data_IF_834142609001
#
_entry.id   IF_834142609001
#
_cell.length_a   1.000
_cell.length_b   1.000
_cell.length_c   1.000
_cell.angle_alpha   90.00
_cell.angle_beta   90.00
_cell.angle_gamma   90.00
#
_symmetry.space_group_name_H-M   'P 1'
#
loop_
_entity.id
_entity.type
_entity.pdbx_description
1 polymer ?
#
# COMPACT_ATOMS: atom_id res chain seq x y z
N UNK A 1 -3.97 21.48 10.32
CA UNK A 1 -4.04 19.87 11.13
C UNK A 1 -3.81 19.08 9.43
N UNK A 2 -2.55 18.13 9.48
CA UNK A 2 -2.24 17.57 8.52
C UNK A 2 -2.44 16.13 8.31
N UNK A 3 -3.13 15.30 7.68
CA UNK A 3 -3.01 13.92 7.61
C UNK A 3 -2.45 13.42 6.25
N UNK A 4 -1.71 12.44 6.82
CA UNK A 4 -1.20 11.68 5.40
C UNK A 4 -1.39 10.49 5.76
N UNK A 5 -1.25 9.92 4.16
CA UNK A 5 -1.48 8.81 4.06
C UNK A 5 -0.70 8.05 2.78
N UNK A 6 0.08 6.58 3.47
CA UNK A 6 0.88 6.32 1.86
C UNK A 6 0.81 5.20 1.87
N UNK A 7 0.64 4.21 0.67
CA UNK A 7 1.28 2.81 0.84
C UNK A 7 2.33 2.99 -0.67
N UNK A 8 3.39 2.01 -0.28
CA UNK A 8 4.50 1.54 -0.91
C UNK A 8 4.22 1.28 -2.27
N UNK A 9 5.05 1.50 -3.03
CA UNK A 9 5.21 1.17 -4.61
C UNK A 9 4.19 1.04 -5.19
N UNK A 10 3.76 0.10 -5.82
CA UNK A 10 2.22 0.54 -6.93
C UNK A 10 1.38 0.35 -5.90
N UNK A 11 1.44 -0.40 -3.98
CA UNK A 11 0.29 -0.43 -3.41
C UNK A 11 -0.27 -1.75 -3.75
N UNK A 12 0.22 -2.56 -4.61
CA UNK A 12 -0.20 -3.84 -4.79
C UNK A 12 -0.43 -4.72 -3.29
N UNK A 13 0.02 -4.35 -2.10
CA UNK A 13 0.44 -4.86 -1.15
C UNK A 13 0.77 -3.96 -0.22
N UNK A 14 0.61 -4.79 1.14
CA UNK A 14 1.57 -3.99 2.28
C UNK A 14 -0.04 -3.35 3.67
N UNK A 15 0.46 -2.76 4.51
CA UNK A 15 -0.13 -1.98 5.01
C UNK A 15 -0.46 -0.24 5.11
N UNK A 16 -1.38 0.11 5.14
CA UNK A 16 -1.42 1.84 5.61
C UNK A 16 -1.61 2.32 6.59
N UNK A 17 -0.77 2.81 7.45
CA UNK A 17 -0.72 4.00 8.32
C UNK A 17 -1.07 5.06 8.18
N UNK A 18 -1.84 5.73 8.88
CA UNK A 18 -1.97 6.73 8.35
C UNK A 18 -1.76 7.42 9.85
N UNK A 19 -1.17 8.91 9.51
CA UNK A 19 -0.53 9.65 10.35
C UNK A 19 -1.25 11.22 10.57
N UNK A 20 -1.51 11.69 11.35
CA UNK A 20 -1.98 12.76 11.71
C UNK A 20 -0.85 13.69 12.57
N UNK A 21 -1.04 15.29 11.46
CA UNK A 21 0.39 16.05 12.48
C UNK A 21 -0.75 17.39 12.94
N UNK A 22 -0.49 17.74 13.68
CA UNK A 22 -1.18 19.00 14.26
C UNK A 22 0.05 19.88 15.12
N UNK A 23 -0.50 21.39 15.03
CA UNK A 23 0.76 21.84 16.38
C UNK A 23 -0.27 22.60 17.33
N UNK A 24 0.12 22.86 18.50
CA UNK A 24 -0.41 23.81 19.53
C UNK A 24 0.22 24.52 19.97
N UNK A 25 -0.22 25.53 20.58
CA UNK A 25 0.66 26.11 21.77
C UNK A 25 1.25 25.83 23.44
N UNK A 26 2.70 26.01 23.51
CA UNK A 26 2.98 25.29 24.60
C UNK A 26 2.59 25.96 25.87
N UNK A 27 2.29 25.17 27.10
CA UNK A 27 3.13 23.60 27.05
C UNK A 27 1.43 22.82 27.02
N UNK A 28 2.05 21.34 26.20
CA UNK A 28 0.88 20.37 25.76
C UNK A 28 1.73 19.42 26.61
N UNK A 29 0.60 18.46 27.60
CA UNK A 29 0.89 17.48 28.84
C UNK A 29 0.38 16.00 28.35
N UNK A 30 0.04 16.34 27.09
CA UNK A 30 -0.56 14.27 26.69
C UNK A 30 0.62 13.96 26.52
N UNK A 31 0.56 12.93 27.16
CA UNK A 31 1.61 11.21 27.52
C UNK A 31 1.13 10.94 25.80
N UNK A 32 2.62 10.04 25.67
CA UNK A 32 2.66 9.07 24.57
C UNK A 32 1.75 8.06 24.39
N UNK A 33 0.88 7.45 23.09
CA UNK A 33 -0.04 7.01 23.29
C UNK A 33 -1.46 7.23 23.52
N UNK A 34 -1.50 8.56 24.20
CA UNK A 34 -2.98 9.44 24.30
C UNK A 34 -3.48 9.07 22.89
N UNK A 35 -5.03 8.88 22.85
CA UNK A 35 -5.97 9.18 21.92
C UNK A 35 -6.22 10.67 21.51
N UNK A 36 -6.27 10.83 20.39
CA UNK A 36 -6.82 11.89 19.64
C UNK A 36 -7.76 11.75 18.34
N UNK A 37 -8.74 12.38 18.52
CA UNK A 37 -10.03 12.00 17.62
C UNK A 37 -10.45 13.22 16.99
N UNK A 38 -9.83 13.53 15.91
CA UNK A 38 -10.69 14.48 15.15
C UNK A 38 -12.28 14.44 14.63
N UNK A 39 -12.77 15.60 15.35
CA UNK A 39 -14.15 15.36 15.01
C UNK A 39 -14.56 16.43 14.05
N UNK A 40 -15.98 15.85 13.08
CA UNK A 40 -16.54 16.69 12.46
C UNK A 40 -14.81 16.37 10.47
N UNK A 41 -14.88 15.06 10.60
CA UNK A 41 -14.32 14.63 9.57
C UNK A 41 -14.16 13.38 9.39
N UNK A 42 -14.91 12.50 8.40
CA UNK A 42 -15.39 11.45 8.03
C UNK A 42 -14.24 11.12 7.73
N UNK A 43 -14.04 9.43 7.64
CA UNK A 43 -13.30 8.33 7.15
C UNK A 43 -12.04 8.39 7.64
N UNK A 44 -11.47 8.72 8.89
CA UNK A 44 -10.69 8.75 9.91
C UNK A 44 -10.80 8.11 10.97
N UNK A 45 -9.71 7.31 11.39
CA UNK A 45 -9.72 6.32 12.47
C UNK A 45 -8.97 7.39 13.46
N UNK A 46 -9.23 6.56 14.74
CA UNK A 46 -8.43 7.31 16.19
C UNK A 46 -7.01 7.41 16.09
N UNK A 47 -6.26 8.01 16.39
CA UNK A 47 -5.07 8.39 16.52
C UNK A 47 -4.45 8.21 17.68
N UNK A 48 -3.56 7.95 18.19
CA UNK A 48 -2.39 7.59 19.36
C UNK A 48 -1.01 8.81 18.86
N UNK A 49 -0.89 9.28 20.30
CA UNK A 49 0.44 10.21 19.86
C UNK A 49 1.80 9.59 19.93
N UNK A 50 2.71 9.42 18.97
CA UNK A 50 3.63 8.91 18.59
C UNK A 50 4.70 9.65 19.53
N UNK A 51 4.53 11.41 18.70
CA UNK A 51 6.50 11.80 18.73
C UNK A 51 5.58 13.27 19.08
N UNK A 52 6.09 13.62 19.81
CA UNK A 52 6.31 15.84 19.65
C UNK A 52 7.55 16.53 19.58
N UNK A 53 7.77 17.72 19.19
CA UNK A 53 8.36 18.53 18.74
C UNK A 53 8.55 19.77 19.44
N UNK A 54 9.48 20.52 20.07
CA UNK A 54 8.78 22.27 20.35
C UNK A 54 9.74 22.88 19.77
N UNK A 55 9.15 23.67 18.93
CA UNK A 55 10.13 25.44 18.74
C UNK A 55 9.19 26.03 18.81
N UNK A 56 10.31 27.03 19.48
CA UNK A 56 9.34 28.70 19.54
C UNK A 56 7.87 28.67 20.13
N UNK A 57 7.79 28.13 21.62
CA UNK A 57 7.20 27.94 22.24
C UNK A 57 5.30 27.50 21.74
N UNK A 58 5.89 26.11 20.53
CA UNK A 58 4.39 26.05 19.51
C UNK A 58 4.93 24.20 19.98
N UNK A 59 4.24 23.22 20.10
CA UNK A 59 4.14 21.79 20.41
C UNK A 59 3.72 21.67 19.15
N UNK A 60 4.73 21.24 18.20
CA UNK A 60 4.51 20.07 16.83
C UNK A 60 3.98 18.40 17.44
N UNK A 61 2.74 17.76 17.19
CA UNK A 61 2.30 16.57 17.35
C UNK A 61 1.96 15.48 16.36
N UNK A 62 2.66 14.53 16.29
CA UNK A 62 2.65 13.83 15.37
C UNK A 62 1.87 12.03 15.99
N UNK A 63 0.80 11.78 15.04
CA UNK A 63 -0.02 10.74 16.05
C UNK A 63 -0.15 9.45 14.94
N UNK A 64 -0.05 8.74 14.78
CA UNK A 64 -0.70 7.72 14.43
C UNK A 64 -2.07 6.27 14.98
N UNK A 65 -2.16 6.24 13.97
CA UNK A 65 -3.60 5.29 13.83
C UNK A 65 -2.98 4.08 14.17
N UNK A 66 -4.07 2.65 14.59
CA UNK A 66 -3.48 1.81 15.01
C UNK A 66 -2.78 0.50 13.98
N UNK A 67 -2.75 0.94 13.31
CA UNK A 67 -1.53 0.01 12.20
C UNK A 67 -0.14 0.38 12.87
N UNK A 68 0.26 1.18 13.37
CA UNK A 68 1.28 1.18 14.60
C UNK A 68 1.49 0.44 15.10
N UNK A 69 0.03 -0.34 16.18
CA UNK A 69 0.51 -1.50 16.94
C UNK A 69 0.89 -2.72 16.46
N UNK A 70 0.84 -3.22 15.08
CA UNK A 70 0.45 -4.40 14.36
C UNK A 70 1.95 -4.91 14.73
N UNK A 71 3.17 -4.24 14.62
CA UNK A 71 3.97 -4.69 14.75
C UNK A 71 4.66 -5.65 16.38
N UNK A 72 3.42 -5.68 16.86
CA UNK A 72 3.12 -6.46 18.05
C UNK A 72 3.61 -8.49 17.61
N UNK A 73 4.21 -8.67 18.25
CA UNK A 73 4.69 -10.35 17.80
C UNK A 73 3.19 -11.05 18.02
N UNK A 74 2.93 -11.74 16.53
CA UNK A 74 1.55 -12.70 17.11
C UNK A 74 1.94 -13.30 18.00
N UNK A 75 0.73 -13.71 18.67
CA UNK A 75 0.39 -14.78 20.19
C UNK A 75 0.61 -16.06 19.33
N UNK A 76 1.23 -16.66 19.32
CA UNK A 76 1.39 -18.32 18.40
C UNK A 76 1.02 -19.11 19.19
N UNK A 77 1.32 -19.04 21.00
CA UNK A 77 0.58 -19.71 21.97
C UNK A 77 -0.39 -19.78 22.45
N UNK A 78 -1.19 -18.80 21.48
CA UNK A 78 -2.94 -18.95 22.04
C UNK A 78 -3.28 -19.59 20.49
N UNK A 79 -2.91 -20.02 19.86
CA UNK A 79 -3.37 -20.59 18.55
C UNK A 79 -4.12 -22.53 19.46
N UNK A 80 -5.44 -22.74 18.46
CA UNK A 80 -5.90 -24.13 19.15
C UNK A 80 -4.49 -25.25 18.84
N UNK A 81 -4.50 -25.80 19.76
CA UNK A 81 -3.22 -27.01 19.67
C UNK A 81 -3.78 -28.02 19.17
N UNK A 82 -5.07 -28.31 18.96
CA UNK A 82 -5.54 -29.45 18.01
C UNK A 82 -5.27 -29.12 16.45
N UNK A 83 -4.53 -28.03 16.53
CA UNK A 83 -4.57 -27.35 15.15
C UNK A 83 -3.62 -27.49 13.89
N UNK A 84 -3.08 -28.91 13.42
CA UNK A 84 -1.32 -29.13 13.26
C UNK A 84 -0.92 -28.33 12.23
N UNK A 85 -1.56 -28.14 11.17
CA UNK A 85 -0.72 -28.23 10.07
C UNK A 85 -1.35 -26.25 9.61
N UNK A 86 -2.90 -25.78 9.07
CA UNK A 86 -3.32 -25.03 9.15
C UNK A 86 -4.46 -24.51 9.43
N UNK A 87 -4.19 -23.38 9.58
CA UNK A 87 -5.18 -22.41 10.72
C UNK A 87 -6.36 -21.81 9.87
N UNK A 88 -7.17 -21.81 9.97
CA UNK A 88 -8.41 -20.68 10.07
C UNK A 88 -8.13 -19.10 9.71
N UNK A 89 -8.38 -19.27 8.58
CA UNK A 89 -7.57 -17.14 8.72
C UNK A 89 -8.60 -16.24 9.22
N UNK A 90 -9.79 -16.44 9.59
CA UNK A 90 -10.40 -16.11 10.95
C UNK A 90 -9.92 -16.02 11.63
N UNK A 91 -9.44 -17.42 12.86
CA UNK A 91 -9.11 -16.96 13.96
C UNK A 91 -7.51 -16.39 13.71
N UNK A 92 -7.03 -16.60 12.67
CA UNK A 92 -5.74 -15.89 12.50
C UNK A 92 -5.45 -14.03 13.12
N UNK A 93 -6.85 -14.07 12.16
CA UNK A 93 -7.17 -12.13 12.39
C UNK A 93 -8.10 -12.13 13.46
N UNK A 94 -8.44 -12.88 14.19
CA UNK A 94 -9.37 -12.60 15.57
C UNK A 94 -8.17 -12.35 16.53
N UNK A 95 -6.80 -12.94 16.17
CA UNK A 95 -5.58 -12.86 16.91
C UNK A 95 -4.95 -11.65 16.96
N UNK A 96 -4.62 -11.15 15.85
CA UNK A 96 -4.30 -9.98 15.23
C UNK A 96 -5.16 -8.87 15.74
N UNK A 97 -6.34 -8.82 15.78
CA UNK A 97 -7.17 -7.90 16.22
C UNK A 97 -7.21 -7.68 17.86
N UNK A 98 -7.55 -8.92 18.64
CA UNK A 98 -7.32 -8.94 20.09
C UNK A 98 -5.34 -8.25 20.56
N UNK A 99 -4.71 -8.43 19.67
CA UNK A 99 -3.40 -8.18 20.16
C UNK A 99 -3.00 -6.81 19.71
N UNK A 100 -3.52 -6.10 18.56
CA UNK A 100 -3.59 -5.07 18.72
C UNK A 100 -4.30 -4.45 19.22
N UNK A 101 -5.42 -5.00 19.83
CA UNK A 101 -6.38 -4.30 21.03
C UNK A 101 -7.44 -2.79 20.11
N UNK A 102 -8.23 -2.74 21.30
CA UNK A 102 -9.01 -1.31 20.11
C UNK A 102 -9.37 -1.44 19.05
N UNK A 103 -9.29 -2.66 18.26
CA UNK A 103 -10.15 -3.27 16.90
C UNK A 103 -11.23 -3.37 17.58
N UNK A 104 -12.41 -3.20 16.33
CA UNK A 104 -14.16 -3.67 16.69
C UNK A 104 -13.91 -5.01 15.92
N UNK A 105 -13.39 -4.96 14.83
CA UNK A 105 -13.47 -6.75 13.57
C UNK A 105 -12.13 -6.06 13.08
N UNK A 106 -12.20 -7.34 11.75
CA UNK A 106 -11.75 -7.48 10.30
C UNK A 106 -12.78 -7.75 9.20
N UNK A 107 -12.24 -7.19 8.36
CA UNK A 107 -13.18 -7.25 6.59
C UNK A 107 -12.40 -7.52 5.72
N UNK A 108 -12.94 -7.73 4.84
CA UNK A 108 -12.48 -7.62 3.07
C UNK A 108 -12.02 -9.17 2.56
N UNK A 109 -11.32 -9.74 3.70
CA UNK A 109 -10.57 -10.79 3.11
C UNK A 109 -10.93 -11.63 1.96
N UNK A 110 -10.03 -12.34 0.98
CA UNK A 110 -10.82 -12.98 -0.31
C UNK A 110 -11.41 -14.38 0.34
N UNK A 111 -12.16 -14.95 -0.02
CA UNK A 111 -12.89 -15.77 -0.16
C UNK A 111 -12.34 -16.90 -0.28
N UNK A 112 -10.93 -16.78 -1.77
CA UNK A 112 -10.41 -17.91 -1.37
C UNK A 112 -9.18 -18.13 -0.71
N UNK A 113 -8.65 -17.24 0.02
CA UNK A 113 -7.56 -17.38 1.01
C UNK A 113 -8.35 -18.35 2.81
N UNK A 114 -8.78 -19.03 2.68
CA UNK A 114 -9.26 -19.68 4.12
C UNK A 114 -8.76 -20.35 4.84
N UNK A 115 -7.28 -20.70 5.06
CA UNK A 115 -6.59 -21.25 6.09
C UNK A 115 -5.34 -20.18 5.59
N UNK A 116 -4.29 -20.58 6.60
CA UNK A 116 -2.85 -19.61 6.81
C UNK A 116 -1.91 -20.67 7.69
N UNK A 117 -0.81 -21.30 6.75
CA UNK A 117 -0.04 -22.35 7.20
C UNK A 117 0.51 -21.96 9.00
N UNK A 118 0.28 -22.86 9.75
CA UNK A 118 0.35 -23.20 11.25
C UNK A 118 2.22 -22.48 11.16
N UNK A 119 3.30 -23.34 10.97
CA UNK A 119 4.31 -23.13 10.88
C UNK A 119 4.66 -21.77 10.29
N UNK A 120 4.47 -21.14 9.34
CA UNK A 120 4.49 -19.39 9.12
C UNK A 120 4.42 -18.63 10.49
N UNK A 121 3.31 -18.96 11.27
CA UNK A 121 3.05 -18.35 12.35
C UNK A 121 3.64 -17.77 13.50
N UNK A 122 5.16 -18.89 13.66
CA UNK A 122 5.67 -18.46 14.90
C UNK A 122 7.09 -17.59 14.76
N UNK A 123 6.99 -16.50 15.69
CA UNK A 123 8.43 -15.57 15.69
C UNK A 123 8.39 -14.46 14.63
N UNK A 124 6.63 -13.79 14.50
CA UNK A 124 6.57 -12.72 12.87
C UNK A 124 5.84 -12.24 13.77
N UNK A 125 5.38 -11.04 14.01
CA UNK A 125 4.64 -9.46 13.56
C UNK A 125 3.14 -10.17 13.32
N UNK A 126 2.16 -9.16 14.14
CA UNK A 126 1.04 -9.27 13.21
C UNK A 126 1.51 -8.12 11.83
N UNK A 127 2.14 -7.48 11.81
CA UNK A 127 2.34 -6.43 10.29
C UNK A 127 2.74 -7.59 9.16
N UNK A 128 3.78 -8.38 9.80
CA UNK A 128 4.37 -9.60 8.70
C UNK A 128 2.99 -10.66 8.00
N UNK A 129 1.94 -10.80 8.98
CA UNK A 129 1.06 -11.60 8.48
C UNK A 129 0.32 -10.89 7.50
N UNK A 130 -0.16 -9.50 8.44
CA UNK A 130 -1.17 -9.20 6.82
C UNK A 130 -0.31 -8.38 6.30
N UNK A 131 1.56 -8.38 5.77
CA UNK A 131 1.75 -8.11 4.65
C UNK A 131 1.71 -8.87 3.87
N UNK A 132 1.65 -10.32 4.47
CA UNK A 132 1.55 -12.12 3.60
C UNK A 132 0.77 -11.95 2.56
N UNK A 133 -0.62 -11.25 3.55
CA UNK A 133 -2.37 -11.80 3.18
C UNK A 133 -2.00 -10.77 2.07
N UNK A 134 -1.74 -9.45 2.09
CA UNK A 134 -1.46 -8.34 1.58
C UNK A 134 -0.76 -8.62 0.30
N UNK A 135 0.05 -9.18 0.25
CA UNK A 135 1.11 -9.68 -1.01
C UNK A 135 -0.06 -10.59 -1.65
N UNK A 136 -0.06 -12.20 -0.89
CA UNK A 136 -0.78 -13.24 -2.16
C UNK A 136 -2.04 -12.49 -2.34
N UNK A 137 -2.97 -11.15 -2.17
CA UNK A 137 -4.44 -11.21 -2.59
C UNK A 137 -4.08 -9.83 -3.09
N UNK A 138 -3.21 -9.29 -3.39
CA UNK A 138 -2.95 -8.09 -4.03
C UNK A 138 -3.88 -6.83 -3.68
N UNK A 139 -3.17 -6.26 -2.35
CA UNK A 139 -4.47 -5.32 -1.65
C UNK A 139 -3.65 -4.85 -0.51
N UNK A 140 -4.37 -4.06 0.37
CA UNK A 140 -3.86 -3.23 0.99
C UNK A 140 -5.09 -3.40 2.43
N UNK A 141 -3.86 -3.41 3.65
CA UNK A 141 -4.82 -3.06 4.76
C UNK A 141 -4.88 -1.98 5.48
N UNK A 142 -6.36 -1.20 5.84
CA UNK A 142 -6.27 0.06 6.25
C UNK A 142 -7.32 -0.20 7.47
N UNK A 143 -7.42 1.20 8.97
CA UNK A 143 -7.90 1.22 9.83
C UNK A 143 -8.82 2.44 9.28
N UNK A 144 -10.32 2.02 9.56
CA UNK A 144 -11.78 2.34 9.20
C UNK A 144 -11.82 3.26 10.63
N UNK A 145 -12.90 4.65 10.18
CA UNK A 145 -13.39 5.14 11.07
C UNK A 145 -14.09 4.91 12.04
N UNK A 146 -14.42 3.11 12.29
CA UNK A 146 -15.21 2.36 13.09
C UNK A 146 -14.15 1.73 13.96
N UNK A 147 -13.09 2.00 13.82
CA UNK A 147 -11.56 1.28 14.19
C UNK A 147 -11.84 -0.18 13.73
N UNK A 148 -12.21 -0.57 12.73
CA UNK A 148 -12.09 -1.53 12.14
C UNK A 148 -11.06 -1.95 10.40
N UNK A 149 -9.99 -3.60 11.05
CA UNK A 149 -9.08 -3.64 10.57
C UNK A 149 -9.55 -4.04 8.96
N UNK A 150 -9.86 -3.20 7.87
CA UNK A 150 -10.07 -3.34 6.58
C UNK A 150 -9.08 -3.96 5.67
N UNK A 151 -9.54 -5.08 5.06
CA UNK A 151 -9.10 -4.99 3.30
C UNK A 151 -9.16 -4.56 2.09
N UNK A 152 -8.37 -3.70 1.37
CA UNK A 152 -8.61 -2.60 0.59
C UNK A 152 -8.26 -3.68 -0.89
N UNK A 153 -8.78 -4.31 -1.68
CA UNK A 153 -8.41 -5.36 -3.08
C UNK A 153 -8.04 -4.37 -3.73
N UNK A 154 -6.71 -4.48 -4.78
CA UNK A 154 -6.14 -3.85 -5.64
C UNK A 154 -7.39 -3.96 -6.74
N UNK A 155 -7.76 -2.85 -7.36
CA UNK A 155 -8.72 -1.99 -8.25
C UNK A 155 -10.38 -1.60 -7.45
N UNK A 156 -9.71 -1.58 -6.46
CA UNK A 156 -11.55 -1.17 -5.75
C UNK A 156 -11.42 0.07 -5.68
N UNK A 157 -12.70 0.58 -5.75
CA UNK A 157 -12.77 2.29 -5.73
C UNK A 157 -12.81 2.88 -4.23
N UNK A 158 -12.16 3.71 -3.81
CA UNK A 158 -12.90 4.04 -2.65
C UNK A 158 -13.06 5.85 -2.65
N UNK A 159 -13.29 6.94 -3.50
CA UNK A 159 -13.52 7.65 -3.47
C UNK A 159 -13.84 8.56 -4.86
N UNK A 160 -14.68 9.85 -4.72
CA UNK A 160 -15.39 10.74 -5.63
C UNK A 160 -14.71 11.78 -5.70
N UNK A 161 -14.18 12.44 -6.86
CA UNK A 161 -14.01 14.33 -7.06
C UNK A 161 -14.83 14.73 -7.40
N UNK A 162 -15.78 15.91 -7.26
CA UNK A 162 -16.17 16.25 -8.46
C UNK A 162 -15.28 17.19 -9.10
N UNK A 163 -16.03 17.48 -10.56
CA UNK A 163 -14.44 18.29 -11.87
C UNK A 163 -14.37 19.48 -11.12
N UNK A 164 -15.24 20.20 -10.51
CA UNK A 164 -15.09 21.41 -9.99
C UNK A 164 -14.55 21.65 -8.66
N UNK A 165 -13.98 20.45 -8.50
CA UNK A 165 -13.50 20.18 -6.57
C UNK A 165 -12.14 19.75 -6.92
N UNK A 166 -11.22 19.72 -8.30
CA UNK A 166 -10.18 19.46 -8.61
C UNK A 166 -9.32 20.21 -9.48
N UNK A 167 -7.99 20.53 -9.34
CA UNK A 167 -6.70 20.84 -10.39
C UNK A 167 -6.55 20.02 -11.45
N UNK A 168 -5.89 20.32 -12.45
CA UNK A 168 -5.55 19.78 -13.61
C UNK A 168 -5.12 18.31 -12.65
N UNK A 169 -4.53 16.95 -13.54
CA UNK A 169 -4.24 16.10 -12.93
C UNK A 169 -2.71 16.26 -13.55
N UNK A 170 -1.97 15.38 -13.42
CA UNK A 170 -0.66 15.42 -14.33
C UNK A 170 -0.34 14.39 -14.14
N UNK A 171 -0.14 13.36 -15.66
CA UNK A 171 -0.37 12.24 -16.11
C UNK A 171 1.33 11.80 -16.41
N UNK A 172 1.24 10.83 -16.10
CA UNK A 172 2.04 10.24 -16.17
C UNK A 172 2.31 8.62 -17.03
N UNK A 173 2.69 7.69 -16.67
CA UNK A 173 3.05 6.39 -17.34
C UNK A 173 2.04 5.60 -17.00
N UNK A 174 1.66 4.67 -18.15
CA UNK A 174 -0.01 4.15 -17.64
C UNK A 174 0.86 2.54 -17.97
N UNK A 175 0.04 1.43 -17.16
CA UNK A 175 0.34 0.12 -17.45
C UNK A 175 -1.12 -0.44 -17.68
N UNK A 176 -1.14 -1.64 -17.61
CA UNK A 176 -1.93 -2.36 -17.57
C UNK A 176 -1.67 -3.81 -17.96
N UNK A 177 -2.45 -4.78 -16.76
CA UNK A 177 -1.72 -6.15 -16.84
C UNK A 177 -1.91 -7.37 -17.80
N UNK A 178 -1.21 -7.54 -18.55
CA UNK A 178 -1.31 -8.82 -19.41
C UNK A 178 -1.98 -9.84 -18.79
N UNK A 179 -1.26 -10.26 -17.77
CA UNK A 179 -1.32 -11.36 -16.54
C UNK A 179 -0.72 -11.34 -15.49
N UNK A 180 -0.99 -12.22 -14.62
CA UNK A 180 -0.21 -12.64 -13.18
C UNK A 180 0.10 -13.80 -12.91
N UNK A 181 1.50 -13.84 -12.38
CA UNK A 181 2.05 -14.90 -12.20
C UNK A 181 2.13 -14.66 -10.59
N UNK A 182 1.73 -15.85 -9.56
CA UNK A 182 1.81 -16.00 -8.64
C UNK A 182 3.00 -17.21 -8.59
N UNK A 183 4.12 -17.60 -7.33
CA UNK A 183 5.03 -18.18 -7.09
C UNK A 183 4.78 -18.44 -5.07
N UNK A 184 4.69 -19.83 -4.72
CA UNK A 184 4.05 -20.03 -3.09
C UNK A 184 5.16 -20.43 -2.51
N UNK A 185 5.55 -20.73 -1.27
CA UNK A 185 6.55 -21.21 -0.91
C UNK A 185 7.49 -22.37 -1.17
N UNK A 186 6.17 -22.95 -1.68
CA UNK A 186 6.94 -24.56 -2.37
C UNK A 186 7.16 -24.39 -3.57
N UNK A 187 7.64 -23.22 -4.19
CA UNK A 187 7.95 -23.25 -5.49
C UNK A 187 7.17 -23.24 -6.77
N UNK A 188 5.96 -23.73 -6.21
CA UNK A 188 4.52 -24.14 -7.06
C UNK A 188 4.22 -22.76 -8.02
N UNK A 189 4.20 -22.89 -9.01
CA UNK A 189 3.46 -21.48 -10.15
C UNK A 189 2.49 -21.17 -10.47
N UNK A 190 1.56 -20.44 -10.17
CA UNK A 190 0.34 -20.17 -11.14
C UNK A 190 0.37 -19.15 -11.59
N UNK A 191 -0.45 -19.64 -13.14
CA UNK A 191 -0.07 -18.37 -13.98
C UNK A 191 -2.33 -17.66 -14.17
N UNK A 192 -2.06 -16.61 -14.52
CA UNK A 192 -3.35 -16.17 -14.94
C UNK A 192 -3.32 -15.37 -16.11
N UNK A 193 -3.59 -15.04 -17.50
CA UNK A 193 -4.02 -14.27 -18.40
C UNK A 193 -2.14 -14.45 -18.68
N UNK A 194 -1.82 -13.55 -19.62
CA UNK A 194 -0.52 -13.80 -20.34
C UNK A 194 0.26 -13.44 -19.62
N UNK A 195 0.87 -13.97 -18.68
CA UNK A 195 2.13 -14.07 -17.62
C UNK A 195 3.29 -14.31 -18.37
N UNK A 196 3.41 -14.26 -19.63
CA UNK A 196 4.38 -14.25 -20.47
C UNK A 196 5.77 -13.59 -20.52
N UNK A 197 5.32 -12.20 -20.67
CA UNK A 197 5.62 -10.69 -20.23
C UNK A 197 5.68 -10.07 -19.14
N UNK A 198 7.36 -10.63 -18.51
CA UNK A 198 7.50 -10.38 -17.01
C UNK A 198 7.84 -9.07 -16.73
N UNK A 199 7.41 -7.73 -17.78
CA UNK A 199 7.04 -6.47 -17.28
C UNK A 199 5.41 -6.13 -17.64
N UNK A 200 4.90 -6.57 -18.22
CA UNK A 200 3.46 -6.24 -18.49
C UNK A 200 2.82 -7.32 -17.84
N UNK A 201 2.91 -7.79 -16.95
CA UNK A 201 2.47 -9.02 -15.66
C UNK A 201 2.94 -8.09 -14.04
N UNK A 202 1.89 -9.15 -13.35
CA UNK A 202 1.74 -8.90 -11.87
C UNK A 202 2.45 -10.46 -11.62
N UNK A 203 3.47 -10.12 -10.26
CA UNK A 203 4.59 -11.20 -10.33
C UNK A 203 4.35 -10.91 -8.46
N UNK A 204 3.82 -12.34 -8.30
CA UNK A 204 3.72 -12.18 -6.72
C UNK A 204 4.54 -13.64 -6.10
N UNK A 205 5.01 -13.16 -5.42
CA UNK A 205 5.74 -14.44 -4.21
C UNK A 205 5.33 -14.34 -2.91
N UNK A 206 5.14 -15.05 -2.74
CA UNK A 206 4.20 -15.36 -0.94
C UNK A 206 3.65 -16.71 -0.47
N UNK A 207 3.86 -17.55 0.38
CA UNK A 207 3.80 -18.46 1.19
C UNK A 207 2.69 -18.85 1.00
N UNK A 208 1.15 -18.26 0.97
CA UNK A 208 0.43 -18.09 0.76
C UNK A 208 -0.31 -18.09 -0.75
N UNK A 209 0.63 -18.46 -1.44
CA UNK A 209 0.22 -17.94 -3.25
C UNK A 209 -1.09 -19.47 -3.63
N UNK A 210 -1.92 -19.33 -3.81
CA UNK A 210 -2.64 -19.75 -4.99
C UNK A 210 -3.70 -19.59 -6.43
N UNK A 211 -3.72 -21.03 -7.12
CA UNK A 211 -4.42 -20.46 -8.39
C UNK A 211 -5.76 -19.68 -8.61
N UNK A 212 -6.40 -19.83 -7.12
CA UNK A 212 -7.54 -19.13 -6.87
C UNK A 212 -7.25 -17.63 -7.03
N UNK A 213 -6.11 -17.37 -5.81
CA UNK A 213 -5.69 -16.05 -5.73
C UNK A 213 -5.32 -15.08 -6.70
N UNK A 214 -4.79 -16.02 -7.88
CA UNK A 214 -4.21 -15.60 -8.83
C UNK A 214 -4.64 -15.19 -9.89
N UNK A 215 -5.65 -15.53 -9.92
CA UNK A 215 -7.18 -15.82 -11.26
C UNK A 215 -8.39 -14.26 -10.59
N UNK A 216 -8.23 -14.90 -9.25
CA UNK A 216 -8.98 -13.17 -8.83
C UNK A 216 -8.23 -11.77 -9.09
N UNK A 217 -6.87 -12.35 -8.72
CA UNK A 217 -6.17 -10.88 -8.92
C UNK A 217 -6.03 -10.72 -10.71
N UNK A 218 -6.04 -11.68 -11.29
CA UNK A 218 -6.28 -11.07 -12.83
C UNK A 218 -7.10 -10.34 -13.09
N UNK A 219 -8.49 -11.16 -13.28
CA UNK A 219 -9.86 -10.39 -12.90
C UNK A 219 -10.26 -9.05 -12.82
N UNK A 220 -9.42 -8.72 -11.71
CA UNK A 220 -9.50 -7.33 -11.53
C UNK A 220 -8.23 -6.81 -12.30
N UNK A 221 -7.06 -6.86 -11.97
CA UNK A 221 -6.00 -6.35 -12.64
C UNK A 221 -6.65 -5.92 -14.60
N UNK A 222 -6.86 -6.66 -14.85
CA UNK A 222 -7.11 -7.02 -16.33
C UNK A 222 -8.18 -5.16 -16.75
N UNK A 223 -8.60 -5.44 -16.10
CA UNK A 223 -10.20 -3.88 -16.44
C UNK A 223 -9.45 -2.74 -15.92
N UNK A 224 -8.50 -2.87 -15.30
CA UNK A 224 -7.50 -1.50 -14.52
C UNK A 224 -6.50 -0.95 -15.40
N UNK A 225 -6.37 0.05 -15.94
CA UNK A 225 -5.14 0.59 -16.50
C UNK A 225 -4.53 1.45 -14.98
N UNK A 226 -2.98 0.86 -14.38
CA UNK A 226 -2.40 1.92 -13.52
C UNK A 226 -2.04 3.29 -14.21
N UNK A 227 -2.10 3.94 -14.11
CA UNK A 227 -1.45 5.50 -14.53
C UNK A 227 -0.62 5.98 -13.11
N UNK A 228 0.12 6.38 -13.49
CA UNK A 228 1.09 7.87 -12.14
C UNK A 228 0.78 8.71 -12.59
N UNK A 229 0.05 9.21 -12.02
CA UNK A 229 -0.58 10.69 -11.93
C UNK A 229 -0.24 11.74 -10.16
N UNK A 230 0.17 13.20 -10.85
CA UNK A 230 -0.14 13.62 -9.43
C UNK A 230 -1.70 14.86 -9.72
N UNK A 231 -1.94 14.56 -8.29
CA UNK A 231 -3.22 15.97 -8.53
C UNK A 231 -2.84 17.10 -6.98
N UNK A 232 -2.32 18.03 -7.55
CA UNK A 232 -1.71 19.09 -6.38
C UNK A 232 -2.96 19.61 -5.18
N UNK A 233 -3.96 20.08 -5.51
CA UNK A 233 -5.17 20.24 -4.89
C UNK A 233 -6.48 19.53 -5.58
N UNK A 234 -7.08 18.84 -4.37
CA UNK A 234 -8.50 19.02 -4.50
C UNK A 234 -9.23 19.35 -3.17
N UNK A 235 -10.78 18.84 -3.83
CA UNK A 235 -11.62 19.45 -1.83
C UNK A 235 -12.14 17.89 -1.78
N UNK A 236 -12.15 17.55 -0.38
CA UNK A 236 -12.59 16.14 -0.60
C UNK A 236 -13.98 16.41 0.64
N UNK A 237 -14.86 15.62 0.72
CA UNK A 237 -15.92 15.55 1.57
C UNK A 237 -15.63 14.81 2.75
N UNK A 238 -14.68 13.62 2.41
CA UNK A 238 -14.42 12.76 3.99
C UNK A 238 -12.56 12.40 3.12
N UNK A 239 -12.15 11.68 3.74
CA UNK A 239 -10.57 11.70 3.69
C UNK A 239 -10.74 9.87 3.42
N UNK A 240 -10.80 9.33 2.03
CA UNK A 240 -10.65 7.97 1.65
C UNK A 240 -9.25 6.93 1.78
N UNK A 241 -9.59 6.09 2.17
CA UNK A 241 -8.56 5.00 1.98
C UNK A 241 -7.31 5.16 0.77
N UNK A 242 -6.35 4.96 0.82
CA UNK A 242 -5.33 4.98 0.58
C UNK A 242 -5.13 3.38 -0.59
N UNK A 243 -4.98 3.57 -1.55
CA UNK A 243 -4.61 1.93 -2.60
C UNK A 243 -5.92 1.89 -3.16
N UNK A 244 -7.06 1.96 -2.98
CA UNK A 244 -8.29 2.43 -3.79
C UNK A 244 -7.92 3.50 -4.62
N UNK A 245 -9.24 3.14 -5.91
CA UNK A 245 -9.54 4.34 -7.03
C UNK A 245 -10.23 5.64 -6.43
N UNK A 246 -9.59 6.80 -6.68
CA UNK A 246 -10.15 7.52 -7.02
C UNK A 246 -11.31 8.24 -8.43
N UNK A 247 -12.22 8.28 -8.22
CA UNK A 247 -13.06 8.98 -9.07
C UNK A 247 -12.95 10.52 -10.07
N UNK A 248 -12.09 10.94 -10.59
CA UNK A 248 -11.66 12.24 -10.76
C UNK A 248 -12.76 13.17 -11.88
N UNK A 249 -13.97 13.46 -11.45
CA UNK A 249 -15.41 13.64 -12.73
C UNK A 249 -14.89 14.33 -13.35
N UNK A 250 -14.90 13.85 -14.80
CA UNK A 250 -14.26 14.74 -16.31
C UNK A 250 -12.73 14.55 -16.46
N UNK A 251 -12.04 13.60 -15.11
CA UNK A 251 -10.51 13.66 -16.32
C UNK A 251 -10.30 11.80 -15.55
N UNK A 252 -10.79 11.31 -14.94
CA UNK A 252 -10.62 9.29 -14.85
C UNK A 252 -10.94 9.04 -13.53
N UNK A 253 -10.49 7.96 -13.70
CA UNK A 253 -10.38 7.10 -12.24
C UNK A 253 -8.97 6.47 -12.12
N UNK A 254 -8.26 6.65 -10.84
CA UNK A 254 -6.97 6.83 -10.75
C UNK A 254 -6.86 5.85 -9.01
N UNK A 255 -5.61 5.40 -9.31
CA UNK A 255 -5.40 5.08 -8.15
C UNK A 255 -4.72 6.02 -6.97
N UNK A 256 -5.44 6.24 -5.65
CA UNK A 256 -4.43 7.07 -4.83
C UNK A 256 -3.37 6.47 -4.01
N UNK A 257 -1.87 6.47 -4.47
CA UNK A 257 -1.06 5.59 -3.79
C UNK A 257 -0.40 6.88 -2.61
N UNK A 258 -0.91 8.07 -2.56
CA UNK A 258 -0.46 8.68 -1.57
C UNK A 258 -1.61 10.16 -1.25
N UNK A 259 -1.57 10.06 -0.32
CA UNK A 259 -2.92 11.56 0.34
C UNK A 259 -1.92 12.00 1.37
N UNK A 260 -1.74 13.27 1.07
CA UNK A 260 -1.85 14.43 2.26
C UNK A 260 -2.92 15.71 2.09
N UNK A 261 -3.63 15.95 3.57
CA UNK A 261 -5.01 16.18 3.62
C UNK A 261 -4.57 17.22 4.86
N UNK A 262 -5.03 18.54 4.39
CA UNK A 262 -4.65 19.74 5.30
C UNK A 262 -6.42 20.11 5.55
N UNK A 263 -6.42 20.11 6.72
CA UNK A 263 -8.16 19.99 7.62
C UNK A 263 -7.71 21.13 8.62
N UNK A 264 -9.07 22.04 7.61
CA UNK A 264 -9.36 23.63 8.11
C UNK A 264 -10.44 23.95 8.43
N UNK A 265 -11.06 25.15 9.05
CA UNK A 265 -12.44 25.57 8.81
C UNK A 265 -12.84 26.06 7.83
N UNK A 266 -12.20 26.12 6.46
CA UNK A 266 -12.34 26.71 5.26
C UNK A 266 -12.84 24.84 4.24
N UNK A 267 -12.54 23.87 4.93
CA UNK A 267 -12.80 22.37 4.73
C UNK A 267 -11.82 21.29 4.32
N UNK A 268 -11.51 20.45 4.01
CA UNK A 268 -10.03 19.51 3.80
C UNK A 268 -9.80 19.39 2.12
N UNK A 269 -8.50 20.05 2.12
CA UNK A 269 -8.03 20.09 0.91
C UNK A 269 -6.88 19.04 0.93
N UNK A 270 -6.77 18.11 -0.27
CA UNK A 270 -5.67 17.38 -0.35
C UNK A 270 -4.66 17.03 -1.65
N UNK A 271 -3.32 16.78 -1.58
CA UNK A 271 -2.94 16.24 -2.81
C UNK A 271 -2.79 14.89 -2.76
N UNK A 272 -2.95 14.19 -3.80
CA UNK A 272 -3.10 13.40 -4.05
C UNK A 272 -2.70 12.52 -5.81
N UNK A 273 -1.63 11.80 -5.26
CA UNK A 273 -0.57 10.96 -5.98
C UNK A 273 -0.91 9.78 -6.13
N UNK A 274 -0.39 9.17 -7.42
CA UNK A 274 -0.12 7.65 -7.54
C UNK A 274 1.57 7.71 -8.38
N UNK A 275 2.27 7.07 -7.69
CA UNK A 275 3.73 7.24 -8.00
C UNK A 275 4.56 6.31 -9.47
N UNK A 276 4.98 6.39 -10.01
CA UNK A 276 5.39 5.95 -11.01
C UNK A 276 5.62 4.38 -10.53
N UNK A 277 5.58 3.54 -11.03
CA UNK A 277 5.75 1.98 -10.36
C UNK A 277 7.15 1.83 -10.42
N UNK A 278 7.49 1.30 -9.05
CA UNK A 278 8.89 1.18 -8.88
C UNK A 278 9.13 -0.27 -8.75
N UNK A 279 10.08 -1.18 -9.86
CA UNK A 279 9.69 -2.18 -10.43
C UNK A 279 9.82 -3.52 -9.93
N UNK A 280 9.99 -3.42 -8.26
CA UNK A 280 10.20 -5.36 -8.59
C UNK A 280 8.85 -5.71 -7.56
N UNK A 281 8.11 -4.90 -7.32
CA UNK A 281 7.06 -5.56 -6.84
C UNK A 281 5.47 -5.99 -7.60
N UNK A 282 5.76 -5.36 -8.47
CA UNK A 282 5.20 -5.92 -9.77
C UNK A 282 5.59 -6.43 -11.04
N UNK A 283 6.83 -6.21 -11.06
CA UNK A 283 7.66 -6.52 -12.48
C UNK A 283 7.54 -5.63 -13.36
N UNK A 284 6.61 -4.11 -13.08
CA UNK A 284 6.28 -3.15 -13.98
C UNK A 284 7.15 -2.72 -13.75
N UNK A 285 7.88 -2.13 -15.36
CA UNK A 285 8.88 -1.54 -15.63
C UNK A 285 8.93 -0.91 -16.94
N UNK A 286 8.91 0.87 -17.03
CA UNK A 286 8.80 1.34 -18.30
C UNK A 286 9.35 0.45 -19.19
N UNK A 287 9.39 0.36 -20.74
CA UNK A 287 10.39 0.09 -21.84
C UNK A 287 12.13 0.48 -21.43
N UNK A 288 12.14 1.36 -20.92
CA UNK A 288 13.47 1.61 -20.85
C UNK A 288 13.94 1.19 -20.33
N UNK A 289 13.79 1.02 -18.67
CA UNK A 289 14.47 0.29 -17.85
C UNK A 289 14.28 -1.30 -17.91
N UNK A 290 13.35 -1.53 -18.81
CA UNK A 290 13.35 -2.95 -19.65
C UNK A 290 15.01 -3.19 -20.27
N UNK A 291 14.81 -2.56 -21.04
CA UNK A 291 16.33 -2.28 -22.03
C UNK A 291 17.36 -1.82 -21.43
N UNK A 292 17.45 -1.28 -19.96
CA UNK A 292 18.57 -0.91 -19.33
C UNK A 292 19.11 -2.13 -18.38
N UNK A 293 17.57 -3.42 -17.71
CA UNK A 293 17.92 -4.54 -17.41
C UNK A 293 18.23 -4.96 -18.12
N UNK A 294 18.29 -5.49 -19.38
CA UNK A 294 18.40 -6.55 -20.47
C UNK A 294 20.18 -6.13 -20.68
N UNK A 295 20.32 -4.65 -20.61
CA UNK A 295 22.10 -4.37 -20.90
C UNK A 295 22.56 -4.65 -20.01
N UNK A 296 22.63 -4.32 -18.81
CA UNK A 296 23.24 -5.34 -17.61
C UNK A 296 23.74 -6.37 -16.95
N UNK A 297 22.75 -7.17 -18.02
CA UNK A 297 22.78 -8.82 -17.61
C UNK A 297 23.36 -8.80 -18.86
N UNK A 298 23.82 -8.62 -20.00
CA UNK A 298 25.00 -8.35 -21.13
C UNK A 298 26.27 -8.25 -20.54
N UNK A 299 26.95 -8.63 -19.27
CA UNK A 299 27.84 -8.64 -18.63
C UNK A 299 28.87 -7.14 -18.57
N UNK A 300 28.10 -5.97 -18.93
CA UNK A 300 28.32 -4.64 -18.45
C UNK A 300 28.37 -4.73 -16.87
N UNK A 301 29.79 -5.09 -16.31
CA UNK A 301 29.49 -4.52 -14.53
C UNK A 301 30.42 -2.68 -14.51
N UNK A 302 30.14 -2.56 -13.47
CA UNK A 302 30.88 -1.38 -13.20
C UNK A 302 29.58 -0.47 -12.49
N UNK A 303 30.25 1.01 -13.14
CA UNK A 303 28.67 2.25 -12.98
C UNK A 303 28.26 2.65 -13.88
N UNK A 304 26.83 2.67 -13.17
CA UNK A 304 26.00 3.13 -14.40
C UNK A 304 25.33 4.35 -14.36
N UNK A 305 25.06 5.19 -14.80
CA UNK A 305 24.98 6.20 -14.97
C UNK A 305 23.77 6.73 -15.65
N UNK A 306 22.68 7.08 -15.05
CA UNK A 306 21.06 7.32 -15.62
C UNK A 306 20.99 9.17 -16.44
N UNK A 307 21.21 9.56 -17.35
CA UNK A 307 21.07 10.44 -17.90
C UNK A 307 19.60 10.98 -18.15
N UNK A 308 18.64 10.39 -18.40
CA UNK A 308 17.31 10.20 -18.29
C UNK A 308 16.92 8.86 -18.44
N UNK A 309 15.93 8.67 -17.92
CA UNK A 309 14.96 7.18 -18.23
C UNK A 309 15.00 6.87 -19.62
N UNK A 310 15.31 7.79 -20.53
CA UNK A 310 15.60 7.48 -22.40
C UNK A 310 16.64 7.08 -22.59
N UNK A 311 18.06 7.35 -21.75
CA UNK A 311 19.21 7.90 -21.96
C UNK A 311 19.65 6.77 -20.94
N UNK A 312 20.39 5.78 -21.28
CA UNK A 312 21.35 5.20 -20.32
C UNK A 312 22.38 5.12 -20.47
N UNK A 313 23.52 5.45 -19.68
CA UNK A 313 24.50 5.13 -20.25
C UNK A 313 24.76 4.26 -18.92
N UNK A 314 25.86 3.10 -19.39
CA UNK A 314 26.12 2.00 -18.47
C UNK A 314 28.03 2.04 -18.95
N UNK A 315 28.50 2.29 -18.18
CA UNK A 315 29.62 2.03 -17.34
C UNK A 315 30.13 0.75 -16.96
N UNK A 316 30.76 0.08 -17.56
CA UNK A 316 31.64 -0.87 -16.62
C UNK A 316 33.18 -0.51 -16.45
N UNK A 317 33.55 -0.67 -15.60
CA UNK A 317 34.92 -0.30 -14.82
C UNK A 317 35.91 -0.16 -15.99
N UNK A 318 35.77 -1.23 -17.55
CA UNK A 318 36.34 -1.35 -18.50
C UNK A 318 35.90 -0.57 -19.30
N UNK A 319 35.01 -0.82 -19.97
CA UNK A 319 33.97 -0.50 -21.14
C UNK A 319 32.88 0.55 -20.49
N UNK A 320 32.90 1.66 -21.15
CA UNK A 320 31.95 2.76 -21.41
C UNK A 320 30.97 2.29 -22.37
N UNK A 321 29.84 2.08 -22.16
CA UNK A 321 28.84 1.59 -23.36
C UNK A 321 27.66 3.04 -23.27
N UNK A 322 28.54 3.90 -23.82
CA UNK A 322 26.99 5.02 -24.19
C UNK A 322 26.08 4.57 -25.46
N UNK A 323 25.00 4.54 -24.55
CA UNK A 323 23.66 4.47 -25.65
C UNK A 323 22.52 5.39 -25.62
N UNK A 324 23.20 6.52 -25.78
CA UNK A 324 22.51 7.72 -26.06
C UNK A 324 20.78 8.36 -26.39
#
# INVERSE_FOLDING_TARGET
VTVTKAVDGLGTSGICTSQLTFATPAPFNAYRAAEVVLTGVSGLPKYYIDSRTQSDGIVTVTCLDRMAFTDEEFPYDSLDSSVEEDVPIGSVMQLIVNTVGGLTGFGGIPLWLQTYPKSKLSGVTCADILTEISTAACGIWYITDEENLQFLPYGSTSGDIPSDKHTALDLGTEFTATGVKCVDGSGNIYVAGDASRKYDSINIESDIASQAGCSEIFSRAETYTHTAYSCQRCRLSAIPPTGGRIIFRGSGTYRAGSLTADISSAGIFAEVSNPEPSGSEIGVRGRNLRDLDARLKLGVSGAMVFTKYQGVVLIDGEETVNSG
#
